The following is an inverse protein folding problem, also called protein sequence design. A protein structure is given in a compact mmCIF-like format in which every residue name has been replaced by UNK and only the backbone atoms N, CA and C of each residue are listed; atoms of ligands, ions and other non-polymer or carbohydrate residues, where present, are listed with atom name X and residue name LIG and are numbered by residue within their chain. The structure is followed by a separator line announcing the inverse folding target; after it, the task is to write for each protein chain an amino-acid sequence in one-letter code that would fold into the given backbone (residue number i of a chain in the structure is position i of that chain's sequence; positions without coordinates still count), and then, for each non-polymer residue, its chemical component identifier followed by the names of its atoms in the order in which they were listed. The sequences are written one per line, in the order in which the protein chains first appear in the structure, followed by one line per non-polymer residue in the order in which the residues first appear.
data_IF_532839352475
#
_entry.id   IF_532839352475
#
_cell.length_a   1.000
_cell.length_b   1.000
_cell.length_c   1.000
_cell.angle_alpha   90.00
_cell.angle_beta   90.00
_cell.angle_gamma   90.00
#
_symmetry.space_group_name_H-M   'P 1'
#
loop_
_entity.id
_entity.type
_entity.pdbx_description
1 polymer ?
#
# COMPACT_ATOMS: atom_id res chain seq x y z
N UNK A 1 -52.22 -27.69 -6.37
CA UNK A 1 -51.75 -26.36 -6.50
C UNK A 1 -50.65 -25.87 -6.16
N UNK A 2 -49.47 -26.34 -7.12
CA UNK A 2 -47.87 -25.66 -6.96
C UNK A 2 -48.24 -24.07 -6.92
N UNK A 3 -48.01 -23.44 -5.86
CA UNK A 3 -47.41 -21.97 -6.47
C UNK A 3 -45.99 -21.56 -6.09
N UNK A 4 -45.45 -20.99 -7.47
CA UNK A 4 -43.94 -20.61 -7.82
C UNK A 4 -44.21 -19.24 -7.19
N UNK A 5 -42.93 -19.22 -6.58
CA UNK A 5 -42.78 -17.57 -5.72
C UNK A 5 -41.80 -17.14 -6.93
N UNK A 6 -41.90 -16.28 -7.22
CA UNK A 6 -40.98 -15.22 -8.42
C UNK A 6 -40.23 -14.96 -7.80
N UNK A 7 -38.69 -14.91 -7.97
CA UNK A 7 -38.03 -14.43 -7.11
C UNK A 7 -37.27 -13.32 -8.36
N UNK A 8 -37.81 -11.81 -7.84
CA UNK A 8 -37.24 -10.95 -8.67
C UNK A 8 -35.63 -10.74 -8.23
N UNK A 9 -35.06 -10.89 -9.72
CA UNK A 9 -33.62 -10.88 -9.70
C UNK A 9 -33.25 -9.49 -10.47
N UNK A 10 -32.84 -8.76 -9.50
CA UNK A 10 -32.55 -6.98 -9.84
C UNK A 10 -31.45 -7.19 -10.70
N UNK A 11 -31.39 -7.39 -12.05
CA UNK A 11 -30.02 -7.20 -12.63
C UNK A 11 -29.83 -5.89 -12.82
N UNK A 12 -29.23 -5.28 -12.20
CA UNK A 12 -28.53 -4.20 -12.18
C UNK A 12 -27.23 -4.06 -13.35
N UNK A 13 -27.30 -4.05 -14.56
CA UNK A 13 -26.68 -3.88 -15.90
C UNK A 13 -25.78 -3.05 -15.24
N UNK A 14 -24.40 -3.48 -15.26
CA UNK A 14 -23.00 -2.68 -15.48
C UNK A 14 -22.79 -1.71 -16.89
N UNK A 15 -23.32 -1.00 -17.06
CA UNK A 15 -23.16 -0.35 -18.67
C UNK A 15 -21.68 0.21 -18.81
N UNK A 16 -21.21 -0.73 -19.38
CA UNK A 16 -19.55 -0.20 -20.20
C UNK A 16 -20.12 0.91 -21.12
N UNK A 17 -18.95 2.35 -20.80
CA UNK A 17 -18.95 3.19 -21.66
C UNK A 17 -18.63 3.03 -23.04
N UNK A 18 -18.68 2.82 -23.56
CA UNK A 18 -17.81 3.08 -25.45
C UNK A 18 -16.98 3.62 -25.44
N UNK A 19 -15.58 2.93 -25.78
CA UNK A 19 -14.23 3.62 -26.29
C UNK A 19 -14.21 5.07 -26.74
N UNK A 20 -13.80 6.10 -26.59
CA UNK A 20 -13.36 7.44 -27.60
C UNK A 20 -11.70 6.96 -27.52
N UNK A 21 -10.90 6.67 -28.20
CA UNK A 21 -9.25 6.45 -28.78
C UNK A 21 -8.89 8.11 -28.94
N UNK A 22 -8.52 8.47 -27.17
CA UNK A 22 -7.95 9.83 -26.98
C UNK A 22 -7.52 10.15 -26.00
N UNK A 23 -6.68 9.61 -25.42
CA UNK A 23 -6.08 10.44 -23.80
C UNK A 23 -4.84 9.70 -23.99
N UNK A 24 -3.48 10.40 -24.20
CA UNK A 24 -2.15 9.86 -24.33
C UNK A 24 -1.85 9.22 -22.51
N UNK A 25 -1.79 7.93 -22.89
CA UNK A 25 -1.00 7.12 -21.99
C UNK A 25 0.30 7.90 -21.13
N UNK A 26 0.01 8.83 -20.36
CA UNK A 26 0.77 9.41 -19.67
C UNK A 26 2.06 8.44 -18.76
N UNK A 27 2.68 8.02 -19.26
CA UNK A 27 3.58 6.91 -18.81
C UNK A 27 3.83 7.11 -17.03
N UNK A 28 3.33 6.84 -16.03
CA UNK A 28 3.59 7.09 -14.89
C UNK A 28 5.08 7.05 -14.67
N UNK A 29 5.41 8.44 -14.46
CA UNK A 29 7.32 8.29 -13.95
C UNK A 29 7.37 7.79 -12.67
N UNK A 30 8.71 6.90 -12.93
CA UNK A 30 8.60 6.36 -12.53
C UNK A 30 8.93 7.30 -10.88
N UNK A 31 8.19 7.36 -9.94
CA UNK A 31 7.90 8.28 -8.84
C UNK A 31 9.07 8.08 -7.57
N UNK A 32 9.97 8.68 -7.68
CA UNK A 32 10.94 8.74 -7.23
C UNK A 32 10.88 8.98 -5.31
N UNK A 33 10.57 7.53 -4.91
CA UNK A 33 10.92 7.39 -3.65
C UNK A 33 11.51 7.50 -2.58
N UNK A 34 10.93 8.79 -2.29
CA UNK A 34 12.10 9.66 -1.50
C UNK A 34 11.81 8.97 -0.01
N UNK A 35 13.10 8.22 0.38
CA UNK A 35 12.81 8.05 1.91
C UNK A 35 13.69 8.65 2.61
N UNK A 36 13.46 9.69 3.67
CA UNK A 36 13.60 10.52 4.27
C UNK A 36 14.66 9.95 5.66
N UNK A 37 15.72 9.74 6.35
CA UNK A 37 16.20 9.54 7.46
C UNK A 37 15.84 10.28 8.36
N UNK A 38 15.03 9.72 9.61
CA UNK A 38 14.56 11.21 10.75
C UNK A 38 15.32 10.15 12.49
N UNK A 39 15.41 11.38 13.21
CA UNK A 39 15.20 10.79 14.79
C UNK A 39 14.51 10.86 15.69
N UNK A 40 13.48 10.30 16.03
CA UNK A 40 12.90 10.97 16.95
C UNK A 40 13.32 11.51 18.65
N UNK A 41 12.77 12.15 18.84
CA UNK A 41 12.93 12.96 20.48
C UNK A 41 13.96 11.67 20.88
N UNK A 42 13.59 10.55 21.33
CA UNK A 42 14.44 9.56 21.77
C UNK A 42 15.12 8.79 21.33
N UNK A 43 15.68 9.33 20.11
CA UNK A 43 17.03 9.21 19.13
C UNK A 43 17.05 7.54 18.65
N UNK A 44 15.77 7.37 18.64
CA UNK A 44 15.18 5.93 17.68
C UNK A 44 14.96 6.57 16.46
N UNK A 45 15.87 5.90 15.43
CA UNK A 45 16.20 5.80 14.05
C UNK A 45 14.47 5.24 13.44
N UNK A 46 13.81 6.59 12.47
CA UNK A 46 13.09 6.21 11.91
C UNK A 46 13.53 6.30 10.46
N UNK A 47 12.02 6.48 9.42
CA UNK A 47 12.74 6.86 8.23
C UNK A 47 11.00 7.29 7.37
N UNK A 48 10.94 8.43 7.02
CA UNK A 48 9.73 8.96 6.38
C UNK A 48 9.76 8.81 5.20
N UNK A 49 8.52 8.19 5.29
CA UNK A 49 8.11 7.69 3.62
C UNK A 49 6.67 7.88 3.20
N UNK A 50 6.60 8.68 2.40
CA UNK A 50 5.23 9.43 1.70
C UNK A 50 4.06 9.79 2.92
N UNK A 51 4.91 10.56 3.70
CA UNK A 51 3.99 11.19 5.10
C UNK A 51 4.09 10.35 6.16
N UNK A 52 4.36 8.95 6.07
CA UNK A 52 4.13 7.63 6.96
C UNK A 52 5.45 8.04 8.05
N UNK A 53 5.12 8.17 9.10
CA UNK A 53 6.73 7.83 9.76
C UNK A 53 6.41 6.19 10.67
N UNK A 54 7.91 5.67 9.74
CA UNK A 54 7.89 4.33 10.27
C UNK A 54 9.42 3.96 11.00
N UNK A 55 9.15 2.83 11.81
CA UNK A 55 10.05 2.46 12.95
C UNK A 55 10.43 0.99 12.47
N UNK A 56 11.91 1.40 13.03
CA UNK A 56 12.55 -0.32 12.71
C UNK A 56 12.13 -1.36 13.78
N UNK A 57 12.08 -2.55 12.90
CA UNK A 57 11.25 -3.65 13.45
C UNK A 57 12.23 -4.60 13.56
N UNK A 58 13.36 -5.30 12.60
CA UNK A 58 14.02 -6.59 12.94
C UNK A 58 14.75 -6.61 11.47
N UNK A 59 15.46 -7.33 11.44
CA UNK A 59 15.75 -7.78 9.97
C UNK A 59 15.31 -9.25 9.89
N UNK A 60 15.11 -9.60 8.13
CA UNK A 60 15.21 -11.09 8.00
C UNK A 60 16.51 -11.90 8.48
N UNK A 61 16.46 -13.25 8.40
CA UNK A 61 17.36 -13.78 9.08
C UNK A 61 18.66 -13.88 8.60
N UNK A 62 18.55 -13.61 7.59
CA UNK A 62 20.25 -13.28 6.67
C UNK A 62 20.51 -12.09 6.52
N UNK A 63 19.48 -11.30 7.19
CA UNK A 63 20.40 -9.83 7.49
C UNK A 63 20.54 -8.93 6.56
N UNK A 64 19.78 -9.08 5.12
CA UNK A 64 19.95 -8.14 3.88
C UNK A 64 18.51 -7.33 3.74
N UNK A 65 17.55 -7.96 4.70
CA UNK A 65 16.37 -6.76 4.24
C UNK A 65 16.04 -6.33 6.22
N UNK A 66 15.76 -5.15 6.14
CA UNK A 66 15.24 -4.28 6.85
C UNK A 66 13.57 -4.17 7.05
N UNK A 67 13.02 -4.16 8.24
CA UNK A 67 11.77 -4.34 8.30
C UNK A 67 11.00 -3.26 9.20
N UNK A 68 10.32 -2.31 8.55
CA UNK A 68 9.81 -0.73 8.81
C UNK A 68 8.47 -1.10 8.96
N UNK A 69 7.96 -0.55 10.35
CA UNK A 69 6.09 -0.35 10.40
C UNK A 69 5.93 1.03 10.62
N UNK A 70 4.78 1.27 10.64
CA UNK A 70 4.19 2.00 10.80
C UNK A 70 4.30 2.52 12.47
N UNK A 71 4.04 3.88 12.98
CA UNK A 71 4.17 3.85 13.95
C UNK A 71 3.08 4.29 15.02
N UNK A 72 2.44 4.63 13.76
CA UNK A 72 0.45 4.80 14.49
C UNK A 72 0.28 3.20 14.41
N UNK A 73 -0.42 2.94 15.30
CA UNK A 73 -1.11 1.13 14.95
C UNK A 73 -2.11 1.19 14.37
N UNK A 74 -3.06 2.49 13.64
CA UNK A 74 -3.85 2.48 12.96
C UNK A 74 -3.53 2.30 11.93
N UNK A 75 -2.11 2.55 11.52
CA UNK A 75 -1.21 2.49 9.80
C UNK A 75 -0.61 0.96 9.72
N UNK A 76 -1.18 0.24 8.97
CA UNK A 76 -0.97 -1.33 8.27
C UNK A 76 0.42 -1.25 7.76
N UNK A 77 0.61 -0.27 7.04
CA UNK A 77 2.32 0.09 6.56
C UNK A 77 3.34 -0.44 7.02
N UNK A 78 3.66 -1.61 6.11
CA UNK A 78 5.49 -2.33 6.49
C UNK A 78 6.15 -1.58 5.10
N UNK A 79 7.49 -1.04 5.47
CA UNK A 79 8.30 -1.32 4.05
C UNK A 79 9.50 -1.82 4.82
N UNK A 80 9.56 -2.53 3.29
CA UNK A 80 10.97 -3.28 3.60
C UNK A 80 11.77 -2.69 2.69
N UNK A 81 13.09 -2.63 3.07
CA UNK A 81 14.45 -1.72 2.76
C UNK A 81 15.75 -2.85 2.08
N UNK A 82 16.84 -2.70 1.72
CA UNK A 82 18.17 -3.50 1.78
C UNK A 82 18.45 -2.66 3.39
N UNK A 83 20.01 -3.80 3.05
CA UNK A 83 20.95 -3.07 4.41
C UNK A 83 21.28 -1.93 3.95
N UNK A 84 21.45 -1.48 2.61
CA UNK A 84 22.33 0.14 2.78
C UNK A 84 21.05 1.12 2.66
N UNK A 85 19.79 0.80 3.20
CA UNK A 85 18.27 1.30 3.02
C UNK A 85 17.72 1.87 1.69
N UNK A 86 18.25 1.55 0.54
CA UNK A 86 17.78 1.05 -0.76
C UNK A 86 16.15 0.42 -0.86
N UNK A 87 15.31 1.21 -1.43
CA UNK A 87 13.96 0.96 -1.72
C UNK A 87 13.73 -1.06 -1.75
N UNK A 88 13.36 -1.74 -1.15
CA UNK A 88 13.23 -3.24 -1.88
C UNK A 88 11.69 -2.94 -2.29
N UNK A 89 11.19 -2.87 -1.04
CA UNK A 89 9.22 -3.13 -1.22
C UNK A 89 8.16 -2.59 -0.30
N UNK A 90 7.14 -2.24 -0.51
CA UNK A 90 5.78 -2.20 0.89
C UNK A 90 4.71 -2.94 0.35
N UNK A 91 4.66 -3.11 1.34
CA UNK A 91 2.88 -3.92 1.50
C UNK A 91 2.23 -2.94 2.70
N UNK A 92 1.03 -2.61 1.53
CA UNK A 92 -0.38 -1.91 2.16
C UNK A 92 -1.42 -3.02 3.07
N UNK A 93 -1.50 -2.98 4.08
CA UNK A 93 -2.58 -3.73 4.48
C UNK A 93 -3.90 -3.45 4.85
N UNK A 94 -4.57 -3.19 3.66
CA UNK A 94 -5.65 -2.86 3.50
C UNK A 94 -6.84 -3.79 3.34
N UNK A 95 -6.56 -4.27 4.97
CA UNK A 95 -7.73 -4.81 5.26
C UNK A 95 -8.90 -3.78 6.04
N UNK A 96 -9.54 -3.71 4.76
CA UNK A 96 -11.06 -2.70 4.84
C UNK A 96 -11.47 -3.74 5.57
N UNK A 97 -11.75 -3.35 7.26
CA UNK A 97 -13.18 -3.92 7.91
C UNK A 97 -13.91 -3.20 8.09
#
# INVERSE_FOLDING_TARGET
MRSNKLATIDETECSSPSQSPENSFLQPSPTKLTITKAYSNKEKFMLIFNGYNLQFKNFNRKKTIKFWRCTNRSCNVILHTNSDDTFYKIFWNNYCS
#
